data_IF_367291059248
#
_entry.id   IF_367291059248
#
_cell.length_a   1.000
_cell.length_b   1.000
_cell.length_c   1.000
_cell.angle_alpha   90.00
_cell.angle_beta   90.00
_cell.angle_gamma   90.00
#
_symmetry.space_group_name_H-M   'P 1'
#
loop_
_entity.id
_entity.type
_entity.pdbx_description
1 polymer ?
#
# COMPACT_ATOMS: atom_id res chain seq x y z
N UNK A 1 -4.39 21.83 -14.46
CA UNK A 1 -3.39 21.53 -15.36
C UNK A 1 -3.33 21.88 -16.97
N UNK A 2 -3.96 21.57 -17.73
CA UNK A 2 -4.18 21.67 -19.22
C UNK A 2 -4.63 23.70 -19.26
N UNK A 3 -5.30 23.69 -19.24
CA UNK A 3 -5.75 25.37 -19.30
C UNK A 3 -4.16 26.54 -18.52
N UNK A 4 -3.71 25.89 -17.98
CA UNK A 4 -2.54 26.17 -17.73
C UNK A 4 -1.77 26.54 -18.28
N UNK A 5 -1.26 25.14 -19.12
CA UNK A 5 -0.15 25.08 -20.32
C UNK A 5 -0.50 25.69 -21.00
N UNK A 6 -1.62 25.69 -21.60
CA UNK A 6 -2.52 26.79 -22.68
C UNK A 6 -1.99 28.19 -22.29
N UNK A 7 -2.36 28.28 -21.36
CA UNK A 7 -2.00 30.23 -21.20
C UNK A 7 -0.14 30.42 -20.91
N UNK A 8 0.33 29.53 -20.11
CA UNK A 8 1.86 29.88 -20.00
C UNK A 8 2.40 29.15 -21.57
N UNK A 9 1.95 28.83 -22.29
CA UNK A 9 3.02 28.60 -23.31
C UNK A 9 2.73 29.91 -24.45
N UNK A 10 1.22 30.55 -24.39
CA UNK A 10 0.61 31.82 -24.88
C UNK A 10 1.61 32.86 -24.62
N UNK A 11 2.28 32.89 -22.75
CA UNK A 11 2.72 33.87 -22.40
C UNK A 11 4.53 34.03 -22.71
N UNK A 12 4.86 32.71 -22.72
CA UNK A 12 6.19 32.46 -23.08
C UNK A 12 6.21 31.39 -23.84
N UNK A 13 6.03 31.55 -25.12
CA UNK A 13 6.03 30.65 -26.50
C UNK A 13 8.03 29.98 -26.34
N UNK A 14 9.28 30.84 -26.06
CA UNK A 14 10.54 30.75 -26.15
C UNK A 14 10.87 30.14 -24.83
N UNK A 15 9.99 29.42 -23.61
CA UNK A 15 10.69 29.07 -22.51
C UNK A 15 11.54 28.20 -22.29
N UNK A 16 13.07 28.20 -21.42
CA UNK A 16 13.93 27.31 -21.58
C UNK A 16 13.90 26.16 -20.97
N UNK A 17 12.90 25.96 -20.46
CA UNK A 17 12.94 24.69 -20.10
C UNK A 17 12.34 23.61 -20.87
N UNK A 18 12.07 22.37 -20.30
CA UNK A 18 10.63 21.67 -21.07
C UNK A 18 9.51 20.94 -20.20
N UNK A 19 8.44 21.63 -20.43
CA UNK A 19 6.92 20.93 -20.23
C UNK A 19 6.60 20.01 -20.74
N UNK A 20 6.06 18.85 -19.73
CA UNK A 20 5.37 17.41 -20.85
C UNK A 20 3.80 17.02 -19.37
N UNK A 21 3.33 16.19 -20.19
CA UNK A 21 2.34 15.32 -19.55
C UNK A 21 2.69 14.07 -19.63
N UNK A 22 2.20 13.72 -18.50
CA UNK A 22 2.41 12.23 -18.25
C UNK A 22 0.83 12.11 -17.90
N UNK A 23 -0.03 11.00 -18.47
CA UNK A 23 -1.10 10.90 -18.04
C UNK A 23 -1.62 9.31 -18.50
N UNK A 24 -2.27 8.31 -17.18
CA UNK A 24 -2.27 7.04 -17.40
C UNK A 24 -3.93 7.24 -17.38
N UNK A 25 -4.70 5.98 -17.52
CA UNK A 25 -6.12 5.64 -17.59
C UNK A 25 -6.47 4.73 -16.31
N UNK A 26 -5.32 4.21 -15.97
CA UNK A 26 -5.57 2.90 -14.42
C UNK A 26 -4.52 3.57 -13.62
N UNK A 27 -5.23 4.08 -12.71
CA UNK A 27 -3.86 4.45 -11.37
C UNK A 27 -4.80 4.15 -9.92
N UNK A 28 -5.80 4.15 -10.48
CA UNK A 28 -6.90 3.67 -9.27
C UNK A 28 -6.99 2.09 -9.07
N UNK A 29 -6.75 1.18 -9.51
CA UNK A 29 -6.73 -0.06 -9.92
C UNK A 29 -5.66 -1.12 -9.65
N UNK A 30 -5.43 -1.73 -10.51
CA UNK A 30 -4.27 -3.00 -10.71
C UNK A 30 -2.80 -1.98 -10.91
N UNK A 31 -3.07 -0.96 -11.53
CA UNK A 31 -2.04 0.18 -11.97
C UNK A 31 -0.46 -0.81 -12.40
N UNK A 32 -0.67 -1.63 -13.14
CA UNK A 32 0.40 -2.77 -13.51
C UNK A 32 0.66 -2.48 -15.39
N UNK A 33 -0.28 -1.73 -15.76
CA UNK A 33 0.00 -1.13 -17.26
C UNK A 33 0.18 0.73 -16.88
N UNK A 34 0.06 0.89 -16.31
CA UNK A 34 0.02 2.60 -15.86
C UNK A 34 0.81 3.23 -15.50
N UNK A 35 1.45 4.27 -15.47
CA UNK A 35 2.63 5.04 -15.18
C UNK A 35 3.84 4.31 -15.30
N UNK A 36 3.11 3.03 -14.07
CA UNK A 36 5.30 2.45 -13.99
C UNK A 36 5.51 1.77 -15.49
N UNK A 37 4.57 1.82 -16.71
CA UNK A 37 5.16 1.46 -17.94
C UNK A 37 5.40 2.28 -18.71
N UNK A 38 5.38 3.63 -18.28
CA UNK A 38 5.79 4.95 -19.22
C UNK A 38 7.08 4.96 -18.27
N UNK A 39 6.88 5.11 -17.06
CA UNK A 39 8.15 5.30 -16.03
C UNK A 39 9.21 4.43 -16.57
N UNK A 40 9.47 3.22 -16.75
CA UNK A 40 9.90 2.07 -17.16
C UNK A 40 10.51 2.59 -18.63
N UNK A 41 9.81 2.85 -19.56
CA UNK A 41 10.27 3.15 -21.18
C UNK A 41 10.82 4.68 -21.25
N UNK A 42 10.81 5.61 -20.21
CA UNK A 42 11.20 6.89 -20.45
C UNK A 42 12.73 6.54 -19.42
N UNK A 43 12.95 5.77 -18.59
CA UNK A 43 14.02 5.36 -17.78
C UNK A 43 15.03 4.59 -18.43
N UNK A 44 14.66 3.36 -19.55
CA UNK A 44 15.14 2.55 -19.92
C UNK A 44 16.00 3.34 -21.61
N UNK A 45 15.67 4.66 -21.55
CA UNK A 45 16.03 5.89 -22.83
C UNK A 45 16.73 6.78 -22.25
N UNK A 46 17.15 7.02 -20.81
CA UNK A 46 17.83 8.22 -19.91
C UNK A 46 17.03 9.46 -20.61
N UNK A 47 15.66 9.17 -20.15
CA UNK A 47 14.66 10.63 -20.10
C UNK A 47 15.28 11.20 -19.26
N UNK A 48 15.09 12.52 -19.40
CA UNK A 48 15.35 13.49 -18.35
C UNK A 48 13.85 13.61 -17.51
N UNK A 49 13.90 13.78 -16.36
CA UNK A 49 12.45 14.07 -15.72
C UNK A 49 12.94 14.69 -14.25
N UNK A 50 13.69 16.44 -14.22
CA UNK A 50 13.57 16.90 -13.08
C UNK A 50 12.83 17.22 -11.84
N UNK A 51 11.43 17.37 -12.50
CA UNK A 51 10.30 18.32 -11.78
C UNK A 51 9.26 17.31 -11.98
N UNK A 52 8.34 16.70 -11.01
CA UNK A 52 6.76 16.06 -11.35
C UNK A 52 5.94 16.62 -10.07
N UNK A 53 5.16 17.14 -10.91
CA UNK A 53 3.77 17.67 -10.30
C UNK A 53 2.14 17.29 -10.37
N UNK A 54 2.34 15.87 -9.22
CA UNK A 54 1.07 15.20 -9.39
C UNK A 54 -0.12 16.12 -8.54
N UNK A 55 -1.08 16.00 -10.00
CA UNK A 55 -2.36 16.92 -9.85
C UNK A 55 -3.64 16.43 -8.22
N UNK A 56 -2.90 15.16 -7.79
CA UNK A 56 -4.08 14.89 -6.96
C UNK A 56 -4.64 15.44 -6.00
N UNK A 57 -5.95 15.72 -5.45
CA UNK A 57 -6.71 16.41 -4.47
C UNK A 57 -5.59 16.10 -3.26
N UNK A 58 -4.92 17.43 -2.54
CA UNK A 58 -3.90 17.26 -1.46
C UNK A 58 -4.52 17.84 -0.31
N UNK A 59 -5.24 18.95 -0.69
CA UNK A 59 -6.09 20.12 0.13
C UNK A 59 -7.25 19.51 1.03
N UNK A 60 -7.22 20.10 2.21
CA UNK A 60 -8.66 19.69 3.33
C UNK A 60 -9.52 20.34 2.85
N UNK A 61 -9.01 21.88 4.21
CA UNK A 61 -10.59 22.99 4.13
C UNK A 61 -9.90 23.75 3.18
N UNK A 62 -9.46 24.36 2.40
CA UNK A 62 -8.88 25.43 1.20
C UNK A 62 -8.08 24.86 0.12
N UNK A 63 -7.97 25.72 -1.21
CA UNK A 63 -6.93 25.26 -1.72
C UNK A 63 -5.58 25.51 -1.27
N UNK A 64 -4.41 24.35 -1.39
CA UNK A 64 -3.03 24.85 -1.34
C UNK A 64 -3.02 24.67 0.35
N UNK A 65 -3.60 24.79 1.19
CA UNK A 65 -3.55 24.43 2.79
C UNK A 65 -2.62 23.20 2.53
N UNK A 66 -2.36 21.65 1.61
CA UNK A 66 -1.26 20.91 2.20
C UNK A 66 -0.97 20.77 0.64
N UNK A 67 -0.08 20.11 1.07
CA UNK A 67 1.10 19.69 0.06
C UNK A 67 1.66 18.38 0.17
N UNK A 68 1.35 17.38 -0.78
CA UNK A 68 2.12 16.27 -0.61
C UNK A 68 3.47 16.17 -1.13
N UNK A 69 4.81 16.30 -0.04
CA UNK A 69 6.20 15.97 -0.78
C UNK A 69 5.88 14.52 -0.48
N UNK A 70 5.52 13.46 -0.24
CA UNK A 70 5.98 11.91 0.12
C UNK A 70 4.52 11.36 0.28
N UNK A 71 4.92 9.99 0.39
CA UNK A 71 3.84 8.92 0.61
C UNK A 71 4.82 7.82 1.52
N UNK A 72 3.51 7.12 2.09
CA UNK A 72 3.88 6.08 2.71
C UNK A 72 3.95 4.77 1.62
N UNK A 73 4.74 3.66 1.56
CA UNK A 73 5.03 2.90 1.07
C UNK A 73 3.91 1.77 1.75
N UNK A 74 3.55 1.08 0.80
CA UNK A 74 2.24 -0.05 1.34
C UNK A 74 2.65 -1.40 0.78
N UNK A 75 2.97 -2.20 1.95
CA UNK A 75 3.24 -3.74 1.75
C UNK A 75 2.08 -4.46 2.44
N UNK A 76 1.85 -5.74 1.53
CA UNK A 76 0.49 -6.44 2.48
C UNK A 76 1.24 -7.97 2.35
N UNK A 77 1.12 -8.82 3.45
CA UNK A 77 1.72 -9.84 3.55
C UNK A 77 0.08 -10.81 3.81
N UNK A 78 0.03 -12.18 3.02
CA UNK A 78 -0.77 -13.15 2.81
C UNK A 78 -0.28 -14.31 4.02
N UNK A 79 -0.82 -14.22 4.73
CA UNK A 79 0.22 -15.27 5.41
C UNK A 79 -0.66 -16.20 5.94
N UNK A 80 -0.51 -17.71 5.94
CA UNK A 80 -0.96 -19.09 5.67
C UNK A 80 -0.69 -19.46 7.22
N UNK A 81 -1.27 -19.79 8.17
CA UNK A 81 -0.52 -20.79 9.21
C UNK A 81 -1.07 -22.06 9.30
N UNK A 82 -0.43 -23.08 9.12
CA UNK A 82 -1.11 -24.38 9.02
C UNK A 82 -0.70 -25.21 10.45
N UNK A 83 -2.15 -25.92 10.64
CA UNK A 83 -1.98 -27.26 11.33
C UNK A 83 -2.71 -28.37 11.08
N UNK A 84 -3.40 -29.06 12.00
CA UNK A 84 -3.76 -30.16 11.62
C UNK A 84 -5.18 -30.39 11.78
N UNK A 85 -6.40 -30.56 11.30
CA UNK A 85 -7.87 -30.38 11.00
C UNK A 85 -8.39 -32.00 11.62
N UNK A 86 -9.46 -31.92 12.34
CA UNK A 86 -10.07 -32.65 13.59
C UNK A 86 -11.04 -32.55 13.97
N UNK A 87 -11.74 -33.26 15.07
CA UNK A 87 -13.18 -32.93 15.33
C UNK A 87 -12.88 -32.72 16.86
N UNK A 88 -13.77 -31.60 17.30
CA UNK A 88 -13.68 -30.87 18.80
C UNK A 88 -13.63 -31.95 19.58
N UNK A 89 -13.89 -33.44 19.86
CA UNK A 89 -14.16 -34.16 20.72
C UNK A 89 -12.80 -34.68 21.15
N UNK A 90 -12.03 -34.92 20.16
CA UNK A 90 -10.68 -35.57 19.82
C UNK A 90 -9.82 -34.50 19.65
N UNK A 91 -9.20 -33.50 20.47
CA UNK A 91 -8.66 -32.84 20.00
C UNK A 91 -7.12 -32.50 20.08
N UNK A 92 -6.71 -34.17 20.83
CA UNK A 92 -5.15 -34.40 20.94
C UNK A 92 -4.72 -35.06 19.30
N UNK A 93 -5.62 -35.05 18.69
CA UNK A 93 -5.47 -35.79 17.02
C UNK A 93 -5.43 -34.29 15.93
N UNK A 94 -5.60 -33.33 16.37
CA UNK A 94 -5.56 -32.02 15.96
C UNK A 94 -4.40 -31.49 16.55
N UNK A 95 -4.32 -29.85 15.79
CA UNK A 95 -3.37 -28.91 15.72
C UNK A 95 -4.11 -27.61 15.24
N UNK A 96 -4.80 -27.19 16.16
CA UNK A 96 -5.46 -25.97 15.79
C UNK A 96 -4.27 -24.57 15.91
N UNK A 97 -4.83 -24.29 14.87
CA UNK A 97 -3.61 -23.07 13.68
C UNK A 97 -3.87 -21.53 14.66
N UNK A 98 -5.61 -21.55 15.05
CA UNK A 98 -5.50 -19.99 15.51
C UNK A 98 -4.99 -20.16 17.13
N UNK A 99 -4.91 -21.51 17.92
CA UNK A 99 -4.78 -21.27 19.28
C UNK A 99 -2.97 -21.32 19.23
N UNK A 100 -2.39 -21.52 18.15
CA UNK A 100 -1.20 -21.57 18.03
C UNK A 100 -0.38 -20.40 17.38
N UNK A 101 -1.96 -19.64 16.38
CA UNK A 101 -0.86 -18.28 16.72
C UNK A 101 -1.61 -17.04 17.12
N UNK A 102 -2.36 -16.98 18.27
CA UNK A 102 -2.67 -16.63 19.19
C UNK A 102 -1.30 -16.12 19.89
N UNK A 103 -0.07 -16.41 20.09
CA UNK A 103 0.72 -15.73 21.00
C UNK A 103 1.75 -14.68 19.64
N UNK A 104 1.90 -15.53 18.33
CA UNK A 104 2.20 -14.56 16.95
C UNK A 104 1.19 -13.28 16.72
N UNK A 105 -0.01 -13.57 17.25
CA UNK A 105 -0.84 -12.59 16.84
C UNK A 105 -0.54 -11.19 18.16
N UNK A 106 -0.46 -11.99 19.52
CA UNK A 106 -0.61 -10.54 20.46
C UNK A 106 0.67 -9.70 20.27
N UNK A 107 2.12 -10.78 20.14
CA UNK A 107 3.31 -10.03 20.17
C UNK A 107 3.35 -8.55 18.57
N UNK A 108 2.73 -9.67 17.56
CA UNK A 108 2.36 -8.85 15.89
C UNK A 108 1.97 -7.40 16.07
N UNK A 109 0.59 -7.39 16.87
CA UNK A 109 -0.06 -5.80 17.09
C UNK A 109 0.28 -4.83 17.92
N UNK A 110 1.23 -5.73 19.20
CA UNK A 110 2.08 -5.15 19.71
C UNK A 110 3.41 -4.36 19.31
N UNK A 111 3.88 -4.71 18.36
CA UNK A 111 5.09 -4.25 18.03
C UNK A 111 4.88 -3.00 17.52
N UNK A 112 5.97 -2.03 18.01
CA UNK A 112 6.65 -0.62 17.41
C UNK A 112 7.60 -1.04 15.96
N UNK A 113 6.82 -0.73 14.67
CA UNK A 113 8.27 -0.84 13.43
C UNK A 113 8.94 0.57 13.95
N UNK A 114 8.49 1.32 13.68
CA UNK A 114 9.63 2.96 14.16
C UNK A 114 8.89 4.15 14.55
N UNK A 115 9.50 5.22 14.91
CA UNK A 115 8.78 6.04 15.21
C UNK A 115 8.52 7.24 14.19
N UNK A 116 8.45 7.14 13.00
CA UNK A 116 8.23 8.33 12.26
C UNK A 116 9.56 9.18 12.18
N UNK A 117 8.89 10.25 11.36
CA UNK A 117 10.66 11.52 11.36
C UNK A 117 9.57 12.50 11.30
N UNK A 118 10.78 13.40 10.42
CA UNK A 118 9.87 14.71 10.06
C UNK A 118 8.86 14.75 9.43
N UNK A 119 8.71 13.66 8.72
CA UNK A 119 7.53 14.11 7.23
C UNK A 119 6.54 13.14 7.54
N UNK A 120 7.08 11.92 7.89
CA UNK A 120 6.32 11.05 8.03
C UNK A 120 5.97 10.29 9.45
N UNK A 121 4.10 10.31 10.02
CA UNK A 121 4.40 9.42 11.32
C UNK A 121 4.99 7.64 10.98
N UNK A 122 4.68 7.94 12.52
CA UNK A 122 5.35 6.02 12.99
C UNK A 122 4.73 5.01 11.78
N UNK A 123 5.40 3.62 11.11
CA UNK A 123 4.59 2.70 10.34
C UNK A 123 3.60 2.41 11.07
N UNK A 124 2.55 1.91 10.51
CA UNK A 124 1.53 1.57 10.81
C UNK A 124 1.29 -0.11 10.55
N UNK A 125 0.86 -0.95 10.46
CA UNK A 125 0.39 -2.45 10.80
C UNK A 125 -0.69 -2.84 10.74
N UNK A 126 -1.58 -3.07 10.24
CA UNK A 126 -3.02 -3.07 10.41
C UNK A 126 -2.96 -4.94 9.97
N UNK A 127 -4.13 -5.76 10.90
CA UNK A 127 -4.67 -7.34 10.40
C UNK A 127 -6.34 -6.78 9.64
N UNK A 128 -6.27 -6.58 8.09
CA UNK A 128 -7.53 -6.62 6.94
C UNK A 128 -8.28 -7.56 7.00
N UNK A 129 -7.94 -8.88 7.06
CA UNK A 129 -8.76 -10.12 7.12
C UNK A 129 -7.88 -11.00 7.87
N UNK A 130 -8.80 -11.80 8.43
CA UNK A 130 -8.20 -12.94 9.56
C UNK A 130 -9.95 -14.01 8.96
N UNK A 131 -9.21 -15.41 8.82
CA UNK A 131 -10.46 -16.58 8.41
C UNK A 131 -9.96 -18.23 8.96
N UNK A 132 -10.74 -18.55 9.52
CA UNK A 132 -9.87 -20.14 9.89
C UNK A 132 -11.50 -20.85 10.08
N UNK A 133 -11.75 -22.16 9.68
CA UNK A 133 -12.27 -22.96 9.87
C UNK A 133 -13.57 -23.13 8.67
N UNK A 134 -14.39 -24.20 9.20
CA UNK A 134 -15.56 -24.42 7.90
C UNK A 134 -17.20 -23.81 8.06
N UNK A 135 -16.96 -22.94 8.70
CA UNK A 135 -18.38 -22.98 9.09
C UNK A 135 -19.00 -23.50 10.23
N UNK A 136 -18.72 -24.80 10.45
CA UNK A 136 -19.01 -25.88 11.69
C UNK A 136 -18.49 -25.66 12.95
N UNK A 137 -19.26 -26.13 13.57
CA UNK A 137 -19.29 -25.72 15.42
C UNK A 137 -18.32 -27.35 15.96
N UNK A 138 -17.55 -27.86 14.94
CA UNK A 138 -17.79 -29.30 15.58
C UNK A 138 -15.51 -29.40 15.39
N UNK A 139 -15.87 -28.76 14.07
CA UNK A 139 -14.69 -29.28 13.30
C UNK A 139 -13.23 -27.85 14.09
N UNK A 140 -12.02 -28.23 14.43
CA UNK A 140 -11.02 -27.60 14.44
C UNK A 140 -10.10 -27.83 13.42
N UNK A 141 -10.16 -25.97 12.48
CA UNK A 141 -9.36 -25.92 11.38
C UNK A 141 -7.94 -26.33 11.05
N UNK A 142 -7.91 -26.85 10.37
CA UNK A 142 -6.61 -27.26 9.49
C UNK A 142 -5.36 -25.66 9.21
N UNK A 143 -6.18 -24.74 8.67
CA UNK A 143 -5.73 -23.52 8.32
C UNK A 143 -6.08 -22.15 9.04
N UNK A 144 -5.27 -21.33 9.25
CA UNK A 144 -5.67 -20.13 9.41
C UNK A 144 -5.30 -19.00 8.55
N UNK A 145 -5.53 -18.45 8.11
CA UNK A 145 -5.65 -17.04 7.07
C UNK A 145 -5.08 -15.71 7.56
N UNK A 146 -4.50 -15.16 7.89
CA UNK A 146 -4.11 -13.75 7.95
C UNK A 146 -3.56 -12.98 6.96
N UNK A 147 -4.56 -11.72 6.77
CA UNK A 147 -4.30 -10.63 5.67
C UNK A 147 -3.50 -9.38 6.36
N UNK A 148 -2.39 -9.17 6.50
CA UNK A 148 -1.58 -7.60 7.25
C UNK A 148 -1.46 -6.76 6.12
N UNK A 149 -1.82 -5.61 6.36
CA UNK A 149 -0.97 -4.21 5.24
C UNK A 149 -0.35 -3.67 6.33
N UNK A 150 0.72 -3.04 5.68
CA UNK A 150 1.67 -2.03 6.62
C UNK A 150 1.55 -0.48 5.68
N UNK A 151 1.20 0.41 6.15
CA UNK A 151 1.60 1.48 5.54
C UNK A 151 2.98 2.31 6.07
N UNK A 152 4.19 2.65 5.24
CA UNK A 152 5.52 2.44 5.65
C UNK A 152 6.15 3.58 5.65
N UNK A 153 6.54 4.28 6.85
CA UNK A 153 7.98 5.30 6.25
C UNK A 153 8.76 4.81 6.21
N UNK A 154 9.67 5.88 5.54
CA UNK A 154 10.63 5.68 4.96
C UNK A 154 12.18 5.81 5.63
N UNK A 155 11.93 5.37 6.91
CA UNK A 155 13.08 4.91 7.73
C UNK A 155 14.05 3.68 7.98
#
# INVERSE_FOLDING_TARGET
MVVAAERFVAQHPNHTGRLAFLITSDEEASAHNGTVKVVEALMARNERLDYCLVGEPSSIEVVGDVVKNGRRGSLTCNLTIHGVQGHVAYPHLADNPVHRAAPFLNELVAIEWDQGNEFFPATSMQIANIQAGTGSNNVIPGELFVQLTSASAPN
#
